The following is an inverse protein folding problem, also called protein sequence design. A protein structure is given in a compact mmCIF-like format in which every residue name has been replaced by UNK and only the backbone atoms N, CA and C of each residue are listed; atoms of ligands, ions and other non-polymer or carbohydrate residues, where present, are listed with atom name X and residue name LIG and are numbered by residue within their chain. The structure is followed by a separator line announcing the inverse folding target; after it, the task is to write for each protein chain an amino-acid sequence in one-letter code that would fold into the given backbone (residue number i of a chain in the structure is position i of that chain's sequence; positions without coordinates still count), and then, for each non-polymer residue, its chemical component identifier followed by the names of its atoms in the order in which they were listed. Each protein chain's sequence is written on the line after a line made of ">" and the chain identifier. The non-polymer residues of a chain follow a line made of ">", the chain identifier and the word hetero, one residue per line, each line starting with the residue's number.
data_IF_284597244615
#
_entry.id   IF_284597244615
#
_cell.length_a   1.000
_cell.length_b   1.000
_cell.length_c   1.000
_cell.angle_alpha   90.00
_cell.angle_beta   90.00
_cell.angle_gamma   90.00
#
_symmetry.space_group_name_H-M   'P 1'
#
loop_
_entity.id
_entity.type
_entity.pdbx_description
1 polymer ?
#
# COMPACT_ATOMS: atom_id res chain seq x y z
N UNK A 1 -3.16 -10.75 80.87
CA UNK A 1 -2.47 -11.48 79.26
C UNK A 1 -3.73 -11.54 78.36
N UNK A 2 -3.79 -10.84 77.54
CA UNK A 2 -4.91 -10.81 76.55
C UNK A 2 -3.82 -11.50 75.52
N UNK A 3 -4.50 -12.97 74.87
CA UNK A 3 -3.52 -13.32 74.08
C UNK A 3 -4.24 -13.20 72.56
N UNK A 4 -3.22 -12.64 71.90
CA UNK A 4 -4.28 -12.21 70.20
C UNK A 4 -3.80 -13.95 69.25
N UNK A 5 -5.01 -13.43 68.74
CA UNK A 5 -5.34 -14.41 67.53
C UNK A 5 -4.03 -14.52 66.40
N UNK A 6 -3.59 -15.22 65.71
CA UNK A 6 -2.95 -15.38 64.48
C UNK A 6 -3.83 -15.12 63.35
N UNK A 7 -3.46 -13.99 62.74
CA UNK A 7 -4.43 -14.06 61.42
C UNK A 7 -3.53 -14.97 60.24
N UNK A 8 -4.61 -15.82 59.70
CA UNK A 8 -3.98 -16.56 58.74
C UNK A 8 -4.12 -15.90 57.15
N UNK A 9 -2.81 -15.88 56.93
CA UNK A 9 -2.58 -15.22 55.69
C UNK A 9 -3.17 -16.20 54.63
N UNK A 10 -4.99 -15.93 53.82
CA UNK A 10 -4.89 -16.43 52.76
C UNK A 10 -4.16 -15.94 51.64
N UNK A 11 -3.32 -16.69 51.01
CA UNK A 11 -2.23 -16.53 49.91
C UNK A 11 -3.59 -16.54 48.68
N UNK A 12 -4.06 -15.77 47.98
CA UNK A 12 -4.79 -15.80 46.90
C UNK A 12 -3.89 -16.10 45.50
N UNK A 13 -4.04 -17.16 45.03
CA UNK A 13 -3.80 -17.90 44.01
C UNK A 13 -4.37 -16.44 42.96
N UNK A 14 -3.33 -16.08 42.57
CA UNK A 14 -3.94 -14.80 41.10
C UNK A 14 -3.76 -16.01 40.24
N UNK A 15 -4.95 -16.14 39.74
CA UNK A 15 -5.27 -17.25 38.58
C UNK A 15 -4.85 -16.12 37.13
N UNK A 16 -3.82 -16.15 37.05
CA UNK A 16 -3.23 -15.43 35.75
C UNK A 16 -4.09 -16.22 34.60
N UNK A 17 -4.91 -15.27 33.63
CA UNK A 17 -5.82 -15.69 32.66
C UNK A 17 -5.18 -16.01 31.68
N UNK A 18 -5.25 -17.59 31.07
CA UNK A 18 -4.85 -18.45 30.15
C UNK A 18 -5.16 -17.51 28.84
N UNK A 19 -4.50 -16.32 28.54
CA UNK A 19 -4.89 -16.10 26.82
C UNK A 19 -3.94 -17.48 25.85
N UNK A 20 -5.72 -17.69 25.24
CA UNK A 20 -5.70 -18.96 24.92
C UNK A 20 -4.50 -18.70 23.44
N UNK A 21 -3.80 -19.69 23.27
CA UNK A 21 -2.40 -19.69 22.65
C UNK A 21 -3.04 -19.46 20.96
N UNK A 22 -3.17 -18.22 20.47
CA UNK A 22 -3.63 -17.55 19.32
C UNK A 22 -2.53 -18.63 18.30
N UNK A 23 -3.44 -18.81 17.36
CA UNK A 23 -2.77 -20.27 16.71
C UNK A 23 -1.59 -19.11 15.72
N UNK A 24 -0.44 -19.57 15.90
CA UNK A 24 0.64 -19.49 15.00
C UNK A 24 0.66 -19.02 13.70
N UNK A 25 0.69 -18.18 13.22
CA UNK A 25 -0.04 -17.63 11.72
C UNK A 25 1.70 -16.94 10.94
N UNK A 26 2.59 -17.34 9.99
CA UNK A 26 2.01 -18.35 9.46
C UNK A 26 2.50 -19.79 10.35
N UNK A 27 1.54 -20.80 9.94
CA UNK A 27 1.34 -22.48 10.74
C UNK A 27 3.06 -22.53 10.25
N UNK A 28 3.52 -23.47 11.46
CA UNK A 28 5.10 -24.54 11.27
C UNK A 28 4.79 -25.00 9.66
N UNK A 29 5.58 -25.54 8.61
CA UNK A 29 5.72 -25.97 7.30
C UNK A 29 5.80 -26.89 7.65
N UNK A 30 6.52 -28.16 6.30
CA UNK A 30 6.45 -29.23 6.44
C UNK A 30 7.88 -29.80 6.60
N UNK A 31 8.85 -31.00 6.81
CA UNK A 31 9.77 -31.16 7.05
C UNK A 31 10.64 -31.25 5.77
N UNK A 32 11.44 -30.78 5.89
CA UNK A 32 12.32 -30.74 4.68
C UNK A 32 13.60 -32.25 5.16
N UNK A 33 13.53 -33.04 3.72
CA UNK A 33 14.04 -34.38 3.56
C UNK A 33 15.45 -33.74 3.86
N UNK A 34 16.16 -34.45 4.93
CA UNK A 34 18.07 -34.02 5.22
C UNK A 34 18.52 -33.91 3.68
N UNK A 35 18.66 -34.55 3.01
CA UNK A 35 19.15 -34.45 1.74
C UNK A 35 18.98 -33.34 1.54
N UNK A 36 17.61 -32.90 0.83
CA UNK A 36 17.21 -31.63 0.36
C UNK A 36 17.51 -30.05 1.32
N UNK A 37 17.67 -30.38 2.25
CA UNK A 37 17.82 -29.32 3.65
C UNK A 37 19.76 -29.09 3.44
N UNK A 38 20.36 -30.28 3.02
CA UNK A 38 21.68 -29.79 3.33
C UNK A 38 21.91 -29.39 2.05
N UNK A 39 21.44 -29.87 0.63
CA UNK A 39 21.89 -29.57 -0.67
C UNK A 39 21.22 -28.21 -0.71
N UNK A 40 20.04 -27.54 -0.23
CA UNK A 40 19.44 -26.38 -0.06
C UNK A 40 20.26 -25.50 0.77
N UNK A 41 20.82 -25.51 1.81
CA UNK A 41 21.90 -24.90 2.74
C UNK A 41 23.05 -24.73 2.00
N UNK A 42 23.41 -25.57 1.51
CA UNK A 42 24.73 -25.24 0.58
C UNK A 42 24.95 -24.45 -0.24
N UNK A 43 23.92 -24.47 -1.38
CA UNK A 43 23.51 -23.42 -2.34
C UNK A 43 23.25 -22.59 -1.99
N UNK A 44 22.45 -22.11 -1.01
CA UNK A 44 22.25 -21.26 -0.42
C UNK A 44 23.59 -19.95 0.25
N UNK A 45 24.55 -20.73 1.26
CA UNK A 45 25.24 -20.33 1.39
C UNK A 45 26.69 -19.92 0.16
N UNK A 46 26.51 -20.63 -0.75
CA UNK A 46 27.19 -20.35 -1.89
C UNK A 46 26.86 -19.01 -2.58
N UNK A 47 25.63 -19.04 -2.39
CA UNK A 47 24.88 -17.67 -3.33
C UNK A 47 25.25 -16.09 -2.05
N UNK A 48 25.20 -16.78 -0.71
CA UNK A 48 25.30 -15.79 0.13
C UNK A 48 26.86 -14.79 -0.12
N UNK A 49 27.50 -16.18 -0.34
CA UNK A 49 29.52 -15.43 -0.55
C UNK A 49 29.56 -15.11 -1.64
N UNK A 50 28.91 -15.06 -2.93
CA UNK A 50 28.54 -14.67 -4.13
C UNK A 50 28.11 -12.75 -3.48
N UNK A 51 27.14 -12.98 -3.29
CA UNK A 51 26.57 -11.65 -2.76
C UNK A 51 27.35 -10.71 -2.28
N UNK A 52 27.90 -10.97 -1.02
CA UNK A 52 29.10 -10.30 0.11
C UNK A 52 30.11 -9.75 -0.94
N UNK A 53 30.88 -10.92 -1.99
CA UNK A 53 32.08 -10.25 -2.96
C UNK A 53 31.67 -8.95 -3.67
N UNK A 54 29.92 -9.45 -3.96
CA UNK A 54 29.62 -8.73 -4.84
C UNK A 54 29.36 -6.81 -4.19
N UNK A 55 28.68 -7.51 -2.69
CA UNK A 55 28.60 -6.00 -2.41
C UNK A 55 30.00 -5.09 -1.80
N UNK A 56 31.12 -5.91 -1.82
CA UNK A 56 32.59 -5.81 -1.28
C UNK A 56 32.85 -4.56 -2.35
N UNK A 57 33.25 -5.60 -3.72
CA UNK A 57 33.59 -5.26 -4.77
C UNK A 57 33.00 -3.42 -5.37
N UNK A 58 31.52 -3.51 -5.32
CA UNK A 58 30.88 -2.43 -4.79
C UNK A 58 30.55 -1.65 -4.23
N UNK A 59 30.75 -1.54 -2.84
CA UNK A 59 31.13 -0.30 -1.76
C UNK A 59 30.20 0.94 -2.43
N UNK A 60 31.49 1.54 -3.02
CA UNK A 60 31.23 2.47 -3.63
C UNK A 60 30.26 3.06 -4.87
N UNK A 61 29.40 2.03 -5.46
CA UNK A 61 28.64 2.46 -6.83
C UNK A 61 27.35 2.16 -6.15
N UNK A 62 26.64 3.15 -5.96
CA UNK A 62 25.38 2.67 -5.07
C UNK A 62 24.19 2.40 -6.69
N UNK A 63 24.42 2.27 -7.86
CA UNK A 63 23.53 1.95 -8.63
C UNK A 63 23.64 0.46 -8.59
N UNK A 64 24.99 -0.19 -8.78
CA UNK A 64 25.08 -1.46 -8.43
C UNK A 64 24.98 -2.18 -7.55
N UNK A 65 24.81 -1.58 -5.84
CA UNK A 65 24.74 -2.08 -5.04
C UNK A 65 22.62 -2.28 -5.15
N UNK A 66 22.24 -1.31 -5.54
CA UNK A 66 20.64 -1.36 -5.72
C UNK A 66 20.26 -2.44 -6.70
N UNK A 67 21.10 -3.06 -7.64
CA UNK A 67 20.96 -4.27 -8.33
C UNK A 67 21.25 -5.41 -8.00
N UNK A 68 22.24 -5.68 -6.83
CA UNK A 68 22.71 -6.70 -6.39
C UNK A 68 21.26 -6.87 -5.21
N UNK A 69 20.29 -6.54 -4.64
CA UNK A 69 18.97 -6.27 -4.52
C UNK A 69 18.16 -7.58 -5.31
N UNK A 70 18.09 -7.63 -6.61
CA UNK A 70 17.59 -8.17 -7.42
C UNK A 70 18.00 -9.53 -7.25
N UNK A 71 19.23 -9.71 -6.44
CA UNK A 71 19.85 -11.06 -6.42
C UNK A 71 19.44 -11.83 -4.92
N UNK A 72 19.49 -10.86 -3.72
CA UNK A 72 19.06 -11.25 -2.23
C UNK A 72 17.82 -11.61 -2.50
N UNK A 73 16.70 -10.61 -3.30
CA UNK A 73 15.17 -11.75 -2.77
C UNK A 73 15.47 -13.11 -2.84
N UNK A 74 16.38 -13.77 -3.71
CA UNK A 74 16.22 -15.05 -4.42
C UNK A 74 16.87 -15.75 -2.68
N UNK A 75 18.06 -14.99 -2.64
CA UNK A 75 18.64 -15.82 -1.49
C UNK A 75 17.80 -15.72 -0.08
N UNK A 76 17.23 -14.66 0.46
CA UNK A 76 16.31 -14.36 1.26
C UNK A 76 14.66 -15.28 0.81
N UNK A 77 14.37 -15.48 -0.09
CA UNK A 77 13.11 -16.47 -0.08
C UNK A 77 13.58 -17.89 0.43
N UNK A 78 14.75 -18.51 -0.05
CA UNK A 78 14.94 -19.92 -0.17
C UNK A 78 15.75 -19.96 1.61
N UNK A 79 16.73 -18.77 1.92
CA UNK A 79 17.14 -18.89 3.27
C UNK A 79 16.94 -18.68 4.40
N UNK A 80 14.69 -17.45 4.28
CA UNK A 80 14.00 -17.62 5.07
C UNK A 80 13.07 -19.10 5.49
N UNK A 81 13.21 -19.58 4.31
CA UNK A 81 11.98 -20.31 4.34
C UNK A 81 12.99 -22.04 4.84
N UNK A 82 13.90 -21.74 5.06
CA UNK A 82 14.98 -22.82 5.61
C UNK A 82 15.28 -22.86 7.33
N UNK A 83 15.07 -21.46 7.34
CA UNK A 83 15.60 -20.72 8.69
C UNK A 83 14.46 -20.66 9.71
N UNK A 84 12.93 -20.05 8.79
CA UNK A 84 11.55 -20.37 9.84
C UNK A 84 10.73 -21.60 9.62
N UNK A 85 11.30 -22.76 9.06
CA UNK A 85 10.50 -23.95 8.70
C UNK A 85 9.21 -23.19 7.40
N UNK A 86 9.33 -22.71 6.41
CA UNK A 86 8.38 -22.23 5.73
C UNK A 86 8.06 -22.64 4.66
N UNK A 87 8.89 -24.26 4.34
CA UNK A 87 7.69 -25.00 3.44
C UNK A 87 6.79 -25.10 3.51
N UNK A 88 5.94 -25.02 2.44
CA UNK A 88 4.62 -25.12 2.52
C UNK A 88 3.76 -26.42 1.58
N UNK A 89 3.04 -27.78 2.15
CA UNK A 89 2.78 -28.12 0.88
C UNK A 89 1.73 -27.56 0.01
N UNK A 90 1.87 -27.49 -0.95
CA UNK A 90 1.28 -26.70 -1.99
C UNK A 90 0.42 -27.84 -3.05
N UNK A 91 -0.45 -28.25 -3.29
CA UNK A 91 -0.54 -29.31 -4.44
C UNK A 91 -0.41 -29.13 -5.76
N UNK A 92 -0.28 -27.80 -6.26
CA UNK A 92 0.28 -27.08 -7.18
C UNK A 92 1.28 -26.77 -7.75
N UNK A 93 2.16 -27.01 -6.62
CA UNK A 93 3.85 -26.89 -6.79
C UNK A 93 4.97 -27.54 -5.70
N UNK A 94 5.50 -27.98 -5.90
CA UNK A 94 6.55 -28.60 -5.04
C UNK A 94 7.58 -27.45 -4.90
N UNK A 95 7.53 -26.89 -3.25
CA UNK A 95 8.00 -26.08 -2.96
C UNK A 95 9.87 -26.33 -2.57
N UNK A 96 10.01 -27.21 -2.60
CA UNK A 96 11.55 -27.70 -2.46
C UNK A 96 11.99 -27.49 -4.12
N UNK A 97 11.50 -28.02 -4.85
CA UNK A 97 11.72 -27.76 -6.76
C UNK A 97 12.01 -25.85 -7.01
N UNK A 98 10.78 -25.08 -6.35
CA UNK A 98 10.97 -23.82 -6.66
C UNK A 98 12.14 -23.44 -5.50
N UNK A 99 12.53 -23.46 -4.52
CA UNK A 99 13.61 -23.24 -3.68
C UNK A 99 15.24 -23.57 -4.66
N UNK A 100 15.14 -24.24 -5.12
CA UNK A 100 16.28 -24.72 -6.36
C UNK A 100 16.36 -23.83 -7.52
N UNK A 101 15.11 -23.79 -8.23
CA UNK A 101 14.90 -22.45 -9.42
C UNK A 101 15.17 -21.45 -8.70
N UNK A 102 14.69 -20.61 -7.90
CA UNK A 102 15.34 -19.65 -6.85
C UNK A 102 17.15 -19.04 -6.94
N UNK A 103 17.34 -20.10 -6.11
CA UNK A 103 18.99 -20.62 -6.31
C UNK A 103 19.65 -20.54 -7.35
N UNK A 104 19.13 -21.07 -8.15
CA UNK A 104 19.48 -20.91 -10.04
C UNK A 104 19.68 -19.30 -9.84
N UNK A 105 17.83 -18.79 -10.56
CA UNK A 105 17.61 -17.51 -10.58
C UNK A 105 18.93 -16.62 -9.98
N UNK A 106 18.90 -16.50 -8.96
CA UNK A 106 19.54 -15.77 -8.36
C UNK A 106 21.50 -16.02 -8.76
N UNK A 107 21.75 -17.09 -8.99
CA UNK A 107 22.90 -17.37 -9.55
C UNK A 107 23.24 -17.02 -10.74
N UNK A 108 22.24 -16.70 -11.55
CA UNK A 108 22.48 -16.07 -13.16
C UNK A 108 22.50 -14.65 -12.44
N UNK A 109 21.34 -14.19 -12.19
CA UNK A 109 21.92 -12.34 -11.71
C UNK A 109 23.16 -12.15 -11.41
N UNK A 110 23.26 -12.76 -10.53
CA UNK A 110 24.87 -12.63 -10.06
C UNK A 110 26.13 -12.60 -10.81
N UNK A 111 25.95 -13.15 -11.70
CA UNK A 111 26.60 -13.43 -12.63
C UNK A 111 26.18 -12.80 -13.76
N UNK A 112 25.48 -12.31 -13.90
CA UNK A 112 25.65 -10.85 -15.41
C UNK A 112 25.67 -9.85 -14.52
N UNK A 113 25.68 -9.38 -13.21
CA UNK A 113 26.43 -8.47 -12.28
C UNK A 113 27.27 -8.30 -12.36
N UNK A 114 28.47 -9.50 -12.41
CA UNK A 114 29.77 -9.84 -12.37
C UNK A 114 30.42 -9.35 -14.07
N UNK A 115 29.57 -9.71 -15.01
CA UNK A 115 29.86 -9.00 -16.14
C UNK A 115 29.76 -7.36 -16.32
N UNK A 116 28.77 -6.93 -15.32
CA UNK A 116 28.35 -5.71 -15.68
C UNK A 116 27.02 -5.44 -16.49
N UNK A 117 26.19 -6.44 -16.52
CA UNK A 117 24.88 -6.34 -17.16
C UNK A 117 23.50 -7.08 -16.10
N UNK A 118 22.54 -6.58 -16.46
CA UNK A 118 21.82 -6.68 -15.36
C UNK A 118 20.26 -6.66 -16.58
N UNK A 119 19.97 -7.81 -17.52
CA UNK A 119 19.05 -8.47 -18.86
C UNK A 119 17.63 -8.11 -18.24
N UNK A 120 17.11 -8.09 -16.62
CA UNK A 120 16.14 -7.98 -16.16
C UNK A 120 15.29 -7.07 -16.03
N UNK A 121 16.26 -5.81 -15.88
CA UNK A 121 15.82 -3.95 -15.92
C UNK A 121 15.16 -3.78 -16.97
N UNK A 122 15.29 -4.84 -18.10
CA UNK A 122 14.75 -4.38 -19.93
C UNK A 122 13.82 -5.60 -20.15
N UNK A 123 13.11 -6.36 -19.20
CA UNK A 123 12.34 -7.60 -19.22
C UNK A 123 11.29 -6.83 -19.26
N UNK A 124 10.31 -7.56 -20.45
CA UNK A 124 8.38 -6.95 -20.77
C UNK A 124 8.28 -8.69 -20.00
N UNK A 125 6.44 -8.42 -19.99
CA UNK A 125 6.25 -9.89 -18.85
C UNK A 125 6.49 -9.51 -17.71
N UNK A 126 6.34 -10.62 -16.89
CA UNK A 126 6.79 -11.05 -15.06
C UNK A 126 8.04 -10.64 -15.10
N UNK A 127 8.02 -9.68 -14.49
CA UNK A 127 9.60 -9.52 -13.37
C UNK A 127 9.63 -9.88 -12.26
N UNK A 128 10.63 -10.54 -11.53
CA UNK A 128 10.58 -9.65 -9.95
C UNK A 128 11.76 -8.91 -9.78
N UNK A 129 11.98 -7.77 -9.06
CA UNK A 129 12.40 -6.72 -8.20
C UNK A 129 12.98 -7.14 -6.79
N UNK A 130 13.85 -6.05 -6.30
CA UNK A 130 14.17 -5.85 -5.01
C UNK A 130 14.48 -4.56 -4.37
N UNK A 131 14.19 -4.20 -3.28
CA UNK A 131 14.55 -2.81 -2.55
C UNK A 131 15.07 -3.03 -1.53
N UNK A 132 15.75 -2.48 -1.06
CA UNK A 132 16.22 -2.24 0.48
C UNK A 132 15.30 -1.53 1.44
N UNK A 133 14.48 -2.04 2.21
CA UNK A 133 13.56 -1.37 3.04
C UNK A 133 14.31 -0.51 4.08
N UNK A 134 14.09 0.96 4.16
CA UNK A 134 13.83 1.81 5.37
C UNK A 134 13.13 1.62 6.63
N UNK A 135 12.58 0.51 6.79
CA UNK A 135 12.00 0.45 7.80
C UNK A 135 13.18 -1.17 8.65
N UNK A 136 13.71 -1.90 8.29
CA UNK A 136 14.54 -2.59 9.13
C UNK A 136 16.02 -3.01 8.26
N UNK A 137 16.13 -2.49 7.07
CA UNK A 137 17.31 -2.34 5.76
C UNK A 137 17.36 -4.04 5.31
N UNK A 138 16.13 -5.07 5.69
CA UNK A 138 15.88 -5.98 4.73
C UNK A 138 15.61 -5.59 3.32
N UNK A 139 15.63 -6.52 2.98
CA UNK A 139 15.56 -6.83 1.10
C UNK A 139 13.98 -7.16 0.97
N UNK A 140 13.49 -6.30 0.13
CA UNK A 140 11.48 -6.92 -0.07
C UNK A 140 11.76 -7.41 -1.82
N UNK A 141 10.91 -8.16 -1.82
CA UNK A 141 10.78 -8.38 -2.95
C UNK A 141 9.21 -7.58 -3.61
N UNK A 142 8.73 -7.22 -4.89
CA UNK A 142 8.13 -6.75 -5.57
C UNK A 142 8.02 -7.76 -7.06
N UNK A 143 6.62 -7.96 -7.68
CA UNK A 143 6.47 -8.04 -8.70
C UNK A 143 6.15 -7.48 -9.45
N UNK A 144 6.81 -7.32 -11.12
CA UNK A 144 5.57 -6.40 -12.15
C UNK A 144 5.37 -7.16 -13.41
N UNK A 145 4.32 -6.50 -13.88
CA UNK A 145 3.74 -7.04 -15.21
C UNK A 145 4.10 -5.91 -16.49
N UNK A 146 4.83 -6.41 -16.82
CA UNK A 146 5.79 -5.10 -18.29
C UNK A 146 4.92 -5.57 -19.32
N UNK A 147 3.85 -4.63 -20.32
CA UNK A 147 3.33 -4.96 -21.70
C UNK A 147 4.41 -4.90 -22.27
N UNK A 148 4.36 -5.83 -23.42
CA UNK A 148 5.21 -6.52 -24.65
C UNK A 148 5.90 -5.46 -25.09
N UNK A 149 5.18 -4.15 -25.38
CA UNK A 149 5.39 -2.99 -26.62
C UNK A 149 5.95 -1.45 -25.22
N UNK A 150 6.30 -2.20 -24.42
CA UNK A 150 6.96 -0.93 -22.98
C UNK A 150 8.11 -0.40 -23.65
N UNK A 151 7.83 1.02 -23.82
CA UNK A 151 9.00 2.15 -23.95
C UNK A 151 9.95 2.24 -22.80
N UNK A 152 10.71 1.80 -23.09
CA UNK A 152 11.18 2.06 -21.48
C UNK A 152 12.04 3.43 -21.60
N UNK A 153 12.50 3.96 -22.85
CA UNK A 153 12.98 5.31 -23.27
C UNK A 153 11.69 6.23 -23.77
N UNK A 154 10.80 6.85 -23.39
CA UNK A 154 9.67 7.87 -23.72
C UNK A 154 10.01 9.15 -24.01
N UNK A 155 9.72 9.51 -24.56
CA UNK A 155 9.64 11.08 -24.25
C UNK A 155 9.26 11.85 -23.60
N UNK A 156 10.52 12.88 -23.24
CA UNK A 156 10.32 13.60 -21.97
C UNK A 156 8.24 14.26 -21.74
N UNK A 157 7.69 14.10 -20.89
CA UNK A 157 6.14 14.33 -20.21
C UNK A 157 5.45 12.94 -20.88
N UNK A 158 6.49 11.28 -21.71
CA UNK A 158 5.50 10.50 -21.73
C UNK A 158 5.64 9.67 -21.25
N UNK A 159 5.73 9.34 -19.67
CA UNK A 159 5.77 8.52 -18.76
C UNK A 159 4.03 7.86 -18.71
N UNK A 160 4.61 6.31 -18.64
CA UNK A 160 3.65 4.76 -18.51
C UNK A 160 2.71 5.31 -16.89
N UNK A 161 1.43 5.04 -17.56
CA UNK A 161 0.33 4.48 -16.30
C UNK A 161 1.35 3.32 -15.24
N UNK A 162 1.02 3.10 -14.19
CA UNK A 162 1.28 2.03 -13.10
C UNK A 162 -0.10 1.54 -12.48
N UNK A 163 -0.53 0.79 -12.36
CA UNK A 163 -1.42 -0.30 -11.77
C UNK A 163 -0.59 -0.92 -10.54
N UNK A 164 -1.07 -0.41 -8.79
CA UNK A 164 -0.62 -1.39 -8.36
C UNK A 164 -1.82 -2.75 -7.93
N UNK A 165 -1.57 -3.61 -7.98
CA UNK A 165 -2.00 -4.84 -7.74
C UNK A 165 -2.06 -5.43 -6.07
N UNK A 166 -2.75 -5.23 -4.98
CA UNK A 166 -2.81 -5.83 -4.48
C UNK A 166 -3.70 -7.43 -3.90
N UNK A 167 -2.68 -8.17 -3.29
CA UNK A 167 -2.98 -9.72 -3.25
C UNK A 167 -4.15 -9.85 -2.04
N UNK A 168 -4.66 -10.90 -2.23
CA UNK A 168 -5.58 -11.65 -1.04
C UNK A 168 -4.78 -12.25 0.05
N UNK A 169 -5.50 -12.24 1.32
CA UNK A 169 -4.81 -13.33 2.43
C UNK A 169 -4.28 -14.67 1.72
N UNK A 170 -2.90 -14.60 2.47
CA UNK A 170 -2.45 -16.39 1.82
C UNK A 170 -1.72 -16.41 3.63
N UNK A 171 -2.31 -17.36 4.27
CA UNK A 171 -1.47 -17.83 5.39
C UNK A 171 0.05 -18.61 5.37
N UNK A 172 0.41 -19.04 3.85
CA UNK A 172 1.25 -19.59 3.92
C UNK A 172 2.66 -19.00 2.93
N UNK A 173 1.81 -17.52 2.43
CA UNK A 173 2.74 -16.75 2.06
C UNK A 173 4.30 -16.45 2.42
N UNK A 174 5.11 -17.27 1.88
CA UNK A 174 5.59 -16.99 1.89
C UNK A 174 7.08 -16.03 1.13
N UNK A 175 8.07 -15.27 1.33
CA UNK A 175 9.18 -14.62 0.37
C UNK A 175 9.19 -15.86 -1.27
N UNK A 176 9.55 -16.86 -0.82
CA UNK A 176 9.15 -18.16 -1.85
C UNK A 176 8.65 -18.23 -2.27
N UNK A 177 7.30 -18.31 -2.04
CA UNK A 177 6.04 -18.43 -2.59
C UNK A 177 5.31 -16.97 -3.14
N UNK A 178 5.87 -16.31 -3.31
CA UNK A 178 5.48 -15.00 -3.28
C UNK A 178 5.94 -14.55 -4.96
N UNK A 179 7.62 -14.72 -4.69
CA UNK A 179 8.50 -14.46 -5.84
C UNK A 179 8.05 -15.73 -7.06
N UNK A 180 7.99 -16.70 -6.04
CA UNK A 180 7.59 -18.11 -7.07
C UNK A 180 5.91 -17.67 -8.36
N UNK A 181 5.11 -16.73 -7.51
CA UNK A 181 3.53 -16.40 -8.26
C UNK A 181 4.55 -15.32 -9.03
N UNK A 182 5.29 -14.30 -8.84
CA UNK A 182 4.99 -13.39 -9.60
C UNK A 182 6.47 -13.86 -10.79
N UNK A 183 6.95 -14.56 -11.03
CA UNK A 183 7.45 -15.52 -12.03
C UNK A 183 6.18 -16.23 -13.16
N UNK A 184 5.47 -16.73 -12.27
CA UNK A 184 4.10 -17.87 -13.25
C UNK A 184 2.86 -17.42 -13.27
N UNK A 185 2.65 -16.40 -12.65
CA UNK A 185 1.17 -15.74 -12.72
C UNK A 185 1.09 -14.08 -12.68
N UNK A 186 0.58 -13.93 -13.68
CA UNK A 186 0.69 -12.41 -13.94
C UNK A 186 -0.97 -11.55 -13.30
N UNK A 187 -1.57 -12.45 -13.09
CA UNK A 187 -3.08 -11.85 -11.37
C UNK A 187 -3.86 -11.74 -12.31
N UNK A 188 -4.77 -10.56 -11.70
CA UNK A 188 -5.99 -10.24 -12.33
C UNK A 188 -5.91 -9.34 -12.52
N UNK A 189 -6.69 -8.41 -13.64
CA UNK A 189 -7.47 -7.21 -13.91
C UNK A 189 -5.87 -6.79 -14.77
N UNK A 190 -4.96 -7.45 -14.92
CA UNK A 190 -4.04 -7.18 -16.18
C UNK A 190 -4.03 -6.12 -17.37
N UNK A 191 -3.49 -5.22 -17.92
CA UNK A 191 -3.79 -4.20 -18.78
C UNK A 191 -2.55 -4.43 -19.75
N UNK A 192 -2.17 -4.13 -21.09
CA UNK A 192 -1.54 -3.66 -21.95
C UNK A 192 -1.42 -2.10 -21.76
N UNK A 193 -1.77 -1.78 -21.21
CA UNK A 193 -1.95 -0.03 -21.09
C UNK A 193 -0.85 0.42 -19.88
N UNK A 194 -0.86 -0.20 -19.08
CA UNK A 194 0.02 0.06 -17.61
C UNK A 194 0.95 -1.29 -17.28
N UNK A 195 1.92 -0.89 -16.50
CA UNK A 195 2.80 -1.61 -15.83
C UNK A 195 1.99 -2.35 -14.61
N UNK A 196 1.78 -3.39 -13.96
CA UNK A 196 1.25 -3.68 -13.25
C UNK A 196 2.27 -3.65 -12.14
N UNK A 197 2.28 -3.15 -10.60
CA UNK A 197 2.90 -3.34 -9.80
C UNK A 197 2.14 -4.12 -8.69
N UNK A 198 2.81 -5.66 -8.61
CA UNK A 198 2.42 -6.25 -7.22
C UNK A 198 3.74 -5.87 -5.92
N UNK A 199 2.92 -5.36 -4.73
CA UNK A 199 4.19 -5.48 -3.65
C UNK A 199 3.84 -6.58 -3.10
N UNK A 200 4.39 -6.83 -1.55
CA UNK A 200 5.05 -8.39 -1.07
C UNK A 200 4.08 -7.89 0.26
N UNK A 201 3.79 -6.15 0.51
CA UNK A 201 3.03 -6.08 1.83
C UNK A 201 3.38 -6.46 3.06
N UNK A 202 4.41 -6.85 3.01
CA UNK A 202 4.88 -8.14 4.31
C UNK A 202 3.92 -8.79 5.25
N UNK A 203 3.83 -9.97 4.29
CA UNK A 203 2.62 -10.82 4.49
C UNK A 203 1.38 -9.96 4.90
N UNK A 204 0.34 -10.91 5.43
CA UNK A 204 -1.08 -10.66 6.13
C UNK A 204 -1.34 -9.40 6.77
N UNK A 205 -0.77 -8.65 6.53
CA UNK A 205 -1.38 -7.01 7.24
C UNK A 205 -2.48 -5.70 7.00
N UNK A 206 -2.75 -6.48 5.64
CA UNK A 206 -3.43 -5.87 4.95
C UNK A 206 -2.90 -3.83 4.58
N UNK A 207 -1.64 -4.60 4.31
CA UNK A 207 -0.98 -3.57 4.20
C UNK A 207 -0.90 -2.06 4.83
N UNK A 208 -1.25 -2.46 6.16
CA UNK A 208 -1.60 -1.39 7.06
C UNK A 208 0.40 -1.27 7.77
N UNK A 209 0.69 -0.34 8.64
CA UNK A 209 1.99 0.39 8.70
C UNK A 209 2.92 -0.11 8.40
N UNK A 210 3.95 -1.20 8.38
CA UNK A 210 4.92 -1.41 7.64
C UNK A 210 4.83 -2.30 6.24
N UNK A 211 3.51 -2.68 5.71
CA UNK A 211 2.85 -3.04 4.59
C UNK A 211 2.49 -2.16 3.97
N UNK A 212 2.31 -0.79 4.48
CA UNK A 212 2.08 0.60 4.02
C UNK A 212 3.02 1.39 3.36
N UNK A 213 3.97 1.00 4.64
CA UNK A 213 5.58 1.73 3.48
C UNK A 213 6.47 0.52 2.85
N UNK A 214 5.94 -0.48 2.74
CA UNK A 214 6.69 -1.38 1.83
C UNK A 214 5.87 -0.73 0.31
N UNK A 215 4.54 -1.00 0.65
CA UNK A 215 3.63 -0.41 -0.97
C UNK A 215 4.62 0.86 -1.54
N UNK A 216 4.39 2.00 -0.91
CA UNK A 216 5.20 3.34 -0.92
C UNK A 216 6.93 3.22 -1.55
N UNK A 217 7.48 2.08 -0.90
CA UNK A 217 8.92 1.82 -0.98
C UNK A 217 9.28 1.13 -2.42
N UNK A 218 8.02 0.13 -2.85
CA UNK A 218 8.10 -0.65 -3.95
C UNK A 218 7.61 0.42 -5.05
N UNK A 219 6.74 1.26 -4.71
CA UNK A 219 6.24 2.73 -6.01
C UNK A 219 7.28 3.67 -6.02
N UNK A 220 8.01 3.66 -5.08
CA UNK A 220 9.48 4.77 -5.16
C UNK A 220 10.53 3.91 -5.99
N UNK A 221 10.79 2.57 -5.87
CA UNK A 221 11.56 2.06 -6.54
C UNK A 221 11.17 1.70 -8.04
N UNK A 222 10.17 1.75 -7.68
CA UNK A 222 9.14 1.30 -9.64
C UNK A 222 9.99 3.22 -10.19
N UNK A 223 9.54 3.85 -9.81
CA UNK A 223 9.71 5.21 -10.61
C UNK A 223 11.19 5.60 -10.26
N UNK A 224 12.15 4.97 -9.81
CA UNK A 224 13.03 5.07 -9.82
C UNK A 224 13.91 4.75 -11.47
N UNK A 225 13.28 3.64 -11.47
CA UNK A 225 13.77 2.66 -12.38
C UNK A 225 12.82 2.51 -13.60
N UNK A 226 11.87 2.67 -14.04
CA UNK A 226 10.80 2.30 -14.84
C UNK A 226 10.00 4.18 -15.42
N UNK A 227 9.91 4.55 -16.18
CA UNK A 227 9.23 5.96 -16.86
C UNK A 227 7.74 6.01 -16.38
N UNK A 228 7.56 6.34 -15.16
CA UNK A 228 6.26 6.24 -14.68
C UNK A 228 5.94 7.28 -14.68
N UNK A 229 4.63 7.93 -15.09
CA UNK A 229 3.50 9.13 -14.80
C UNK A 229 3.24 9.43 -14.26
N UNK A 230 3.83 9.90 -12.62
CA UNK A 230 3.36 10.18 -11.61
C UNK A 230 1.76 10.33 -11.17
N UNK A 231 1.17 11.05 -12.10
CA UNK A 231 -0.66 11.45 -12.27
C UNK A 231 -1.37 10.24 -12.71
N UNK A 232 -0.39 9.41 -13.18
CA UNK A 232 -1.30 7.94 -13.94
C UNK A 232 -0.79 6.73 -13.37
N UNK A 233 -1.41 7.04 -11.82
CA UNK A 233 -1.38 5.75 -10.60
C UNK A 233 -2.84 5.59 -10.32
N UNK A 234 -2.77 3.81 -10.34
CA UNK A 234 -4.18 3.49 -9.82
C UNK A 234 -4.35 2.26 -8.71
N UNK A 235 -4.51 2.25 -8.01
CA UNK A 235 -4.55 1.39 -7.15
C UNK A 235 -6.27 0.09 -7.04
N UNK A 236 -5.61 -0.88 -7.22
CA UNK A 236 -6.69 -2.32 -7.14
C UNK A 236 -6.53 -3.84 -6.13
N UNK A 237 -7.14 -4.30 -6.29
CA UNK A 237 -6.92 -5.25 -5.30
C UNK A 237 -8.29 -6.06 -4.91
N UNK A 238 -8.04 -7.34 -4.19
CA UNK A 238 -9.09 -8.30 -4.44
C UNK A 238 -9.62 -8.76 -2.56
N UNK A 239 -10.41 -9.24 -1.93
CA UNK A 239 -10.47 -9.72 -0.49
C UNK A 239 -9.24 -8.62 0.26
N UNK A 240 -8.50 -9.34 0.63
CA UNK A 240 -7.75 -8.35 2.15
C UNK A 240 -6.53 -7.35 1.11
N UNK A 241 -6.50 -7.24 -0.29
CA UNK A 241 -5.76 -6.50 -1.14
C UNK A 241 -7.33 -5.50 -1.48
N UNK A 242 -8.51 -5.91 -1.66
CA UNK A 242 -9.72 -5.07 -1.31
C UNK A 242 -9.65 -3.95 -0.31
N UNK A 243 -9.46 -4.79 1.04
CA UNK A 243 -9.08 -3.82 1.87
C UNK A 243 -7.95 -2.96 2.25
N UNK A 244 -6.74 -3.10 1.78
CA UNK A 244 -5.85 -2.43 0.86
C UNK A 244 -6.05 -1.22 0.09
N UNK A 245 -6.74 -1.55 -0.94
CA UNK A 245 -7.47 -0.66 -1.65
C UNK A 245 -8.28 0.35 -1.00
N UNK A 246 -9.25 0.53 -0.43
CA UNK A 246 -10.11 1.63 0.52
C UNK A 246 -9.07 2.04 1.01
N UNK A 247 -8.60 1.22 1.92
CA UNK A 247 -7.27 2.38 2.93
C UNK A 247 -6.48 3.37 1.93
N UNK A 248 -5.90 2.79 1.09
CA UNK A 248 -4.69 3.61 0.30
C UNK A 248 -5.84 4.38 -0.29
N UNK A 249 -6.83 4.04 -1.01
CA UNK A 249 -8.31 5.30 -1.68
C UNK A 249 -8.67 6.22 -0.90
N UNK A 250 -8.87 6.10 0.51
CA UNK A 250 -9.80 7.24 1.27
C UNK A 250 -8.06 7.52 1.95
N UNK A 251 -7.51 7.75 2.43
CA UNK A 251 -6.24 8.25 2.94
C UNK A 251 -4.89 8.95 2.46
N UNK A 252 -4.78 8.41 0.98
CA UNK A 252 -3.92 9.04 -0.11
C UNK A 252 -4.61 9.15 -1.40
N UNK A 253 -5.85 9.83 -1.14
CA UNK A 253 -6.79 10.25 -2.46
C UNK A 253 -6.32 11.26 -3.20
N UNK A 254 -4.98 11.73 -3.24
CA UNK A 254 -4.99 12.73 -4.00
C UNK A 254 -3.60 12.47 -4.49
N UNK A 255 -3.20 10.86 -4.32
CA UNK A 255 -2.10 10.15 -5.21
C UNK A 255 -2.80 9.13 -6.24
N UNK A 256 -4.25 9.01 -6.33
CA UNK A 256 -4.44 7.93 -7.12
C UNK A 256 -5.38 8.89 -8.26
N UNK A 257 -5.25 8.08 -9.53
CA UNK A 257 -5.80 8.24 -10.73
C UNK A 257 -7.60 7.67 -10.49
N UNK A 258 -7.08 6.17 -9.94
CA UNK A 258 -8.54 5.70 -10.05
C UNK A 258 -8.47 4.04 -9.03
N UNK A 259 -9.47 3.88 -8.35
CA UNK A 259 -9.17 3.13 -7.66
C UNK A 259 -10.39 2.13 -7.52
N UNK A 260 -9.97 0.93 -7.45
CA UNK A 260 -10.67 -0.53 -8.11
C UNK A 260 -10.59 -1.58 -6.41
N UNK A 261 -11.32 -1.25 -5.33
CA UNK A 261 -11.89 -2.00 -4.18
C UNK A 261 -12.55 -3.17 -4.22
N UNK A 262 -12.10 -4.34 -4.55
CA UNK A 262 -13.01 -5.52 -4.54
C UNK A 262 -13.41 -6.49 -3.19
N UNK A 263 -14.29 -6.63 -3.08
CA UNK A 263 -14.39 -7.74 -2.08
C UNK A 263 -13.51 -7.40 -0.64
N UNK A 264 -13.25 -6.53 0.11
CA UNK A 264 -12.52 -6.71 0.72
C UNK A 264 -13.46 -5.14 2.06
N UNK A 265 -12.88 -5.57 3.19
CA UNK A 265 -13.72 -4.89 4.26
C UNK A 265 -13.01 -3.38 4.28
N UNK A 266 -13.70 -2.48 4.87
CA UNK A 266 -13.73 -1.53 4.95
C UNK A 266 -13.93 -0.40 6.04
N UNK A 267 -14.50 -1.08 6.87
CA UNK A 267 -14.58 -1.05 8.13
C UNK A 267 -14.05 -2.31 9.67
N UNK A 268 -13.59 -1.46 10.56
CA UNK A 268 -13.41 -2.72 11.69
C UNK A 268 -14.45 -3.22 12.28
N UNK A 269 -15.76 -2.74 12.92
CA UNK A 269 -16.07 -2.83 13.84
C UNK A 269 -17.26 -3.78 13.14
N UNK A 270 -17.76 -3.39 12.18
CA UNK A 270 -19.13 -4.16 11.58
C UNK A 270 -18.32 -5.68 11.27
N UNK A 271 -17.06 -5.61 10.28
CA UNK A 271 -16.50 -6.59 9.45
C UNK A 271 -16.21 -8.09 10.73
N UNK A 272 -15.58 -7.19 11.88
CA UNK A 272 -14.91 -8.06 12.95
C UNK A 272 -16.04 -8.71 13.82
N UNK A 273 -17.34 -8.28 13.99
CA UNK A 273 -18.29 -8.24 14.96
C UNK A 273 -17.71 -8.08 16.03
N UNK A 274 -17.20 -6.90 16.10
CA UNK A 274 -16.59 -6.56 17.50
C UNK A 274 -17.20 -6.06 18.68
N UNK A 275 -18.69 -5.83 18.81
CA UNK A 275 -19.72 -5.39 19.83
C UNK A 275 -19.61 -6.46 20.33
N UNK A 276 -19.95 -7.94 19.41
CA UNK A 276 -20.32 -9.48 20.04
C UNK A 276 -19.33 -10.18 20.35
N UNK A 277 -17.86 -9.15 20.83
CA UNK A 277 -16.82 -9.80 21.81
C UNK A 277 -16.97 -9.75 23.17
N UNK A 278 -16.54 -10.92 24.09
CA UNK A 278 -16.45 -10.49 25.43
C UNK A 278 -15.26 -10.50 25.94
N UNK A 279 -14.15 -10.15 26.77
CA UNK A 279 -14.67 -8.52 27.10
C UNK A 279 -14.90 -7.95 25.36
N UNK A 280 -15.98 -6.51 25.62
CA UNK A 280 -15.85 -5.81 24.88
C UNK A 280 -14.92 -4.89 24.63
N UNK A 281 -14.43 -4.67 23.48
CA UNK A 281 -13.08 -3.53 23.42
C UNK A 281 -13.26 -2.11 24.16
N UNK A 282 -12.51 -1.52 25.18
CA UNK A 282 -12.31 -0.67 25.41
C UNK A 282 -12.92 0.60 24.80
N UNK A 283 -13.30 2.02 25.07
CA UNK A 283 -13.38 3.44 24.16
C UNK A 283 -12.90 3.64 23.50
N UNK A 284 -11.32 2.99 23.72
CA UNK A 284 -10.51 3.61 23.25
C UNK A 284 -9.77 2.86 22.45
N UNK A 285 -9.94 1.73 22.30
CA UNK A 285 -9.67 0.78 21.26
C UNK A 285 -10.77 1.10 19.73
N UNK A 286 -12.10 1.21 20.44
CA UNK A 286 -12.60 1.74 19.34
C UNK A 286 -12.43 2.95 18.27
N UNK A 287 -11.83 4.02 18.91
CA UNK A 287 -11.51 4.96 18.74
C UNK A 287 -9.94 4.60 17.94
N UNK A 288 -9.25 4.34 18.23
CA UNK A 288 -8.24 3.62 17.17
C UNK A 288 -8.18 3.10 16.04
N UNK A 289 -9.51 2.72 16.00
CA UNK A 289 -9.78 2.14 14.46
C UNK A 289 -10.55 3.20 13.62
N UNK A 290 -10.34 4.59 13.89
CA UNK A 290 -10.56 5.60 13.46
C UNK A 290 -9.44 5.58 12.31
N UNK A 291 -7.99 5.26 12.78
CA UNK A 291 -6.62 4.66 12.20
C UNK A 291 -6.90 4.68 10.75
N UNK A 292 -7.74 3.66 10.35
CA UNK A 292 -8.09 2.70 9.27
C UNK A 292 -9.30 2.65 8.09
N UNK A 293 -10.36 2.60 9.30
CA UNK A 293 -11.64 2.43 8.92
C UNK A 293 -12.14 3.48 7.84
N UNK A 294 -12.23 2.96 6.58
CA UNK A 294 -12.12 3.81 5.42
C UNK A 294 -13.44 4.87 5.35
N UNK A 295 -14.51 4.28 5.63
CA UNK A 295 -15.77 4.98 6.08
C UNK A 295 -15.44 6.55 7.06
N UNK A 296 -14.75 6.16 7.95
CA UNK A 296 -14.33 7.63 8.21
C UNK A 296 -13.42 8.78 7.60
N UNK A 297 -13.20 8.22 6.08
CA UNK A 297 -12.54 9.06 5.36
C UNK A 297 -13.30 9.58 3.91
N UNK A 298 -14.29 8.97 4.44
CA UNK A 298 -15.53 8.67 2.59
C UNK A 298 -15.38 10.23 2.08
N UNK A 299 -15.11 11.32 2.67
CA UNK A 299 -15.02 12.56 1.98
C UNK A 299 -13.79 12.50 0.99
N UNK A 300 -12.56 12.04 1.46
CA UNK A 300 -11.43 12.21 0.76
C UNK A 300 -11.65 11.36 -0.90
N UNK A 301 -12.62 10.71 -0.88
CA UNK A 301 -12.87 10.22 -2.30
C UNK A 301 -13.83 10.97 -3.15
N UNK A 302 -14.14 12.10 -2.74
CA UNK A 302 -14.09 13.34 -3.92
C UNK A 302 -12.48 13.76 -4.67
N UNK A 303 -11.70 13.51 -4.26
CA UNK A 303 -10.44 13.61 -4.98
C UNK A 303 -9.88 12.15 -6.02
N UNK A 304 -10.80 11.12 -5.50
CA UNK A 304 -10.34 10.02 -6.05
C UNK A 304 -11.22 8.97 -6.69
N UNK A 305 -11.61 8.83 -8.12
CA UNK A 305 -12.72 7.96 -8.35
C UNK A 305 -12.74 6.52 -7.83
N UNK A 306 -13.83 5.72 -7.99
CA UNK A 306 -13.75 4.57 -7.25
C UNK A 306 -14.85 3.59 -7.78
N UNK A 307 -14.21 2.44 -8.47
CA UNK A 307 -15.74 1.70 -8.77
C UNK A 307 -15.77 -0.03 -7.55
N UNK A 308 -15.94 0.14 -6.73
CA UNK A 308 -16.07 -1.20 -6.05
C UNK A 308 -16.68 -2.39 -6.41
N UNK A 309 -16.48 -3.61 -6.49
CA UNK A 309 -16.66 -4.96 -6.92
C UNK A 309 -17.10 -5.77 -5.29
N UNK A 310 -18.04 -6.53 -6.10
CA UNK A 310 -18.56 -7.59 -4.84
C UNK A 310 -19.37 -8.60 -5.20
N UNK A 311 -19.06 -9.95 -5.76
CA UNK A 311 -20.32 -10.95 -5.62
C UNK A 311 -21.53 -10.83 -4.82
N UNK A 312 -22.44 -11.60 -5.94
CA UNK A 312 -23.78 -11.19 -4.92
C UNK A 312 -24.29 -12.06 -3.54
N UNK A 313 -23.46 -12.76 -3.91
CA UNK A 313 -23.70 -13.92 -2.50
C UNK A 313 -22.30 -13.67 -1.35
N UNK A 314 -21.16 -13.05 -1.93
CA UNK A 314 -20.45 -12.36 -1.08
C UNK A 314 -20.61 -11.97 0.13
N UNK A 315 -20.54 -12.41 1.83
CA UNK A 315 -20.42 -11.62 2.49
C UNK A 315 -19.82 -10.34 2.87
N UNK A 316 -18.69 -10.45 2.04
CA UNK A 316 -17.54 -9.48 2.25
C UNK A 316 -18.22 -8.14 1.18
N UNK A 317 -19.84 -8.28 -0.04
CA UNK A 317 -20.71 -6.80 -0.02
C UNK A 317 -20.82 -6.25 0.72
N UNK A 318 -20.83 -6.24 2.29
CA UNK A 318 -20.91 -5.25 2.91
C UNK A 318 -20.08 -4.12 3.19
N UNK A 319 -18.82 -4.47 2.84
CA UNK A 319 -17.50 -3.41 2.58
C UNK A 319 -18.09 -2.46 2.02
N UNK A 320 -18.96 -2.57 0.35
CA UNK A 320 -18.95 -1.98 -0.30
C UNK A 320 -20.11 -0.86 -0.12
N UNK A 321 -20.85 -1.68 0.39
CA UNK A 321 -22.21 -1.11 1.02
C UNK A 321 -22.24 -0.16 2.04
N UNK A 322 -21.90 -0.51 2.73
CA UNK A 322 -21.07 0.39 3.79
C UNK A 322 -20.40 1.84 3.67
N UNK A 323 -20.07 1.92 2.56
CA UNK A 323 -19.08 2.76 1.53
C UNK A 323 -19.60 3.52 0.80
N UNK A 324 -21.08 2.56 0.61
CA UNK A 324 -21.91 3.66 -0.25
C UNK A 324 -22.74 4.35 0.59
N UNK A 325 -22.97 4.12 1.55
CA UNK A 325 -23.63 4.32 2.68
C UNK A 325 -22.94 6.02 3.35
N UNK A 326 -21.92 5.54 3.92
CA UNK A 326 -20.66 6.98 3.84
C UNK A 326 -20.39 7.93 2.94
N UNK A 327 -20.31 7.22 1.49
CA UNK A 327 -20.38 8.15 0.62
C UNK A 327 -21.30 9.11 0.41
N UNK A 328 -22.59 8.66 0.41
CA UNK A 328 -23.94 9.38 -0.23
C UNK A 328 -23.96 10.35 1.12
N UNK A 329 -22.90 10.37 2.50
CA UNK A 329 -23.61 11.72 3.64
C UNK A 329 -22.75 12.52 3.08
N UNK A 330 -21.42 12.44 2.16
CA UNK A 330 -20.69 13.10 1.65
C UNK A 330 -20.49 14.06 0.24
N UNK A 331 -22.30 13.51 -0.47
CA UNK A 331 -22.44 13.72 -1.85
C UNK A 331 -22.49 12.96 -3.07
N UNK A 332 -21.12 11.75 -2.20
CA UNK A 332 -20.63 10.96 -3.35
C UNK A 332 -21.78 9.67 -3.46
N UNK A 333 -21.75 8.99 -5.10
CA UNK A 333 -22.23 7.61 -5.27
C UNK A 333 -21.12 6.89 -5.74
N UNK A 334 -21.26 5.78 -5.35
CA UNK A 334 -20.02 4.63 -5.36
C UNK A 334 -20.61 3.98 -6.69
N UNK A 335 -20.11 3.78 -7.73
CA UNK A 335 -20.29 2.71 -8.79
C UNK A 335 -19.72 1.30 -8.12
N UNK A 336 -21.06 0.27 -7.62
CA UNK A 336 -20.37 -0.62 -7.41
C UNK A 336 -21.05 -2.12 -8.36
N UNK A 337 -20.01 -2.89 -8.86
CA UNK A 337 -20.32 -3.51 -9.59
C UNK A 337 -21.01 -5.01 -8.67
N UNK A 338 -21.65 -5.49 -9.36
CA UNK A 338 -22.14 -6.80 -8.85
C UNK A 338 -21.92 -8.16 -9.35
N UNK A 339 -21.52 -8.86 -9.34
CA UNK A 339 -21.52 -10.48 -10.00
C UNK A 339 -22.46 -10.87 -9.83
N UNK A 340 -23.71 -11.12 -10.39
CA UNK A 340 -24.61 -12.15 -9.72
C UNK A 340 -24.39 -13.34 -9.55
N UNK A 341 -24.89 -14.10 -8.62
CA UNK A 341 -24.50 -15.42 -8.29
C UNK A 341 -23.43 -15.92 -7.65
N UNK A 342 -22.31 -14.69 -7.99
CA UNK A 342 -21.05 -14.80 -7.34
C UNK A 342 -20.87 -14.45 -6.17
N UNK A 343 -19.74 -15.67 -5.54
CA UNK A 343 -19.41 -15.65 -3.63
C UNK A 343 -18.09 -14.93 -3.97
N UNK A 344 -16.69 -15.42 -3.03
CA UNK A 344 -15.87 -14.51 -3.02
C UNK A 344 -15.14 -14.62 -4.35
N UNK A 345 -14.94 -14.50 -5.44
CA UNK A 345 -14.52 -14.02 -6.60
C UNK A 345 -14.72 -13.31 -7.77
N UNK A 346 -14.47 -12.90 -8.62
CA UNK A 346 -14.68 -12.42 -9.72
C UNK A 346 -15.25 -13.40 -10.79
N UNK A 347 -16.70 -12.46 -11.37
CA UNK A 347 -16.83 -13.07 -13.13
C UNK A 347 -16.25 -12.28 -14.36
N UNK A 348 -15.79 -12.99 -15.18
CA UNK A 348 -15.56 -12.14 -16.52
C UNK A 348 -15.99 -11.19 -17.00
N UNK A 349 -17.53 -10.96 -16.71
CA UNK A 349 -18.19 -9.30 -17.44
C UNK A 349 -18.12 -8.51 -16.41
N UNK A 350 -17.77 -8.66 -14.91
CA UNK A 350 -18.04 -8.15 -13.98
C UNK A 350 -15.64 -7.35 -13.98
N UNK A 351 -15.19 -8.18 -14.56
CA UNK A 351 -13.60 -7.96 -14.88
C UNK A 351 -13.55 -7.53 -15.98
N UNK A 352 -14.19 -6.96 -17.18
CA UNK A 352 -14.23 -6.37 -18.23
C UNK A 352 -15.04 -5.07 -18.26
N UNK A 353 -16.20 -4.45 -17.10
CA UNK A 353 -16.30 -3.49 -16.77
C UNK A 353 -15.38 -3.05 -15.87
N UNK A 354 -14.83 -3.24 -15.04
CA UNK A 354 -13.69 -2.18 -13.95
C UNK A 354 -12.51 -2.21 -14.88
N UNK A 355 -12.01 -3.23 -15.68
CA UNK A 355 -11.13 -2.78 -16.75
C UNK A 355 -11.30 -1.82 -17.41
N UNK A 356 -12.34 -1.64 -17.99
CA UNK A 356 -12.77 -0.51 -19.05
C UNK A 356 -13.13 0.52 -17.96
N UNK A 357 -13.22 0.76 -17.48
CA UNK A 357 -13.37 1.87 -16.45
C UNK A 357 -12.44 2.46 -15.89
N UNK A 358 -11.61 1.74 -15.56
CA UNK A 358 -10.58 2.31 -14.76
C UNK A 358 -9.86 2.68 -15.86
N UNK A 359 -9.29 1.65 -16.95
CA UNK A 359 -8.73 2.43 -18.13
C UNK A 359 -9.10 3.80 -18.92
N UNK A 360 -10.35 3.90 -18.65
CA UNK A 360 -10.87 5.37 -18.91
C UNK A 360 -10.55 6.18 -18.00
N UNK A 361 -10.69 6.34 -16.75
CA UNK A 361 -10.41 7.21 -15.76
C UNK A 361 -8.76 7.21 -15.64
N UNK A 362 -7.55 6.14 -16.39
CA UNK A 362 -6.54 6.37 -16.09
C UNK A 362 -5.38 6.67 -17.71
N UNK A 363 -6.91 7.07 -18.34
CA UNK A 363 -6.44 7.57 -19.69
C UNK A 363 -6.13 9.11 -19.89
N UNK A 364 -6.38 10.22 -19.21
CA UNK A 364 -5.82 11.08 -18.59
C UNK A 364 -5.10 11.48 -16.80
N UNK A 365 -4.47 11.85 -16.84
CA UNK A 365 -3.51 12.12 -16.12
C UNK A 365 -4.14 13.31 -14.94
N UNK A 366 -4.01 12.17 -13.97
CA UNK A 366 -4.31 13.07 -12.57
C UNK A 366 -4.38 14.75 -12.33
N UNK A 367 -5.31 15.50 -12.10
CA UNK A 367 -5.07 16.54 -12.14
C UNK A 367 -4.61 17.33 -10.86
N UNK A 368 -2.95 17.80 -10.67
CA UNK A 368 -2.31 17.83 -9.17
C UNK A 368 -2.78 19.03 -8.82
N UNK A 369 -3.98 19.78 -9.33
CA UNK A 369 -4.21 21.21 -8.98
C UNK A 369 -5.43 21.46 -9.09
N UNK A 370 -6.60 20.43 -8.60
CA UNK A 370 -7.84 20.61 -8.73
C UNK A 370 -8.03 21.76 -8.15
N UNK A 371 -9.37 22.33 -8.57
CA UNK A 371 -10.44 23.91 -7.87
C UNK A 371 -10.65 23.66 -6.27
N UNK A 372 -10.87 22.60 -6.04
CA UNK A 372 -11.61 22.53 -4.80
C UNK A 372 -10.97 21.00 -4.06
N UNK A 373 -10.98 21.06 -2.98
CA UNK A 373 -10.44 19.99 -2.12
C UNK A 373 -11.58 19.65 -1.11
N UNK A 374 -11.73 18.53 -0.69
CA UNK A 374 -12.39 17.74 0.47
C UNK A 374 -11.71 16.73 1.06
N UNK A 375 -10.93 17.41 2.50
CA UNK A 375 -10.09 16.41 3.26
C UNK A 375 -10.72 15.86 4.36
N UNK A 376 -10.51 14.80 4.96
CA UNK A 376 -10.74 14.52 6.13
C UNK A 376 -9.72 14.01 6.75
N UNK A 377 -9.32 13.96 8.04
CA UNK A 377 -8.81 13.25 8.62
C UNK A 377 -8.56 12.98 10.43
N UNK A 378 -8.13 11.93 10.78
CA UNK A 378 -8.22 11.99 12.50
C UNK A 378 -6.41 11.74 13.17
N UNK A 379 -5.65 12.12 12.11
CA UNK A 379 -4.30 11.96 12.88
C UNK A 379 -3.33 12.72 11.69
N UNK A 380 -2.61 12.88 12.01
CA UNK A 380 -1.50 13.81 11.32
C UNK A 380 -0.56 12.68 10.79
N UNK A 381 -0.69 11.28 10.58
CA UNK A 381 0.35 10.28 9.69
C UNK A 381 -0.45 10.72 8.49
N UNK A 382 -2.16 11.00 7.88
CA UNK A 382 -2.49 11.30 6.65
C UNK A 382 -2.80 12.77 6.76
N UNK A 383 -1.88 13.52 6.22
CA UNK A 383 -1.99 15.01 6.89
C UNK A 383 -1.90 15.86 4.98
N UNK A 384 -2.13 14.90 4.10
CA UNK A 384 -1.97 15.83 2.62
C UNK A 384 -2.77 15.19 2.09
N UNK A 385 -3.37 16.35 1.45
CA UNK A 385 -4.12 16.26 0.03
C UNK A 385 -3.77 16.84 -1.23
N UNK A 386 -3.34 16.67 -1.99
CA UNK A 386 -3.05 17.34 -3.39
C UNK A 386 -1.73 18.45 -2.95
N UNK A 387 -2.63 20.12 -3.24
CA UNK A 387 -1.47 21.15 -2.77
C UNK A 387 -1.91 21.51 -1.16
N UNK A 388 -2.50 20.67 -0.57
CA UNK A 388 -2.68 21.09 1.05
C UNK A 388 -2.53 20.10 1.74
N UNK A 389 -1.14 20.41 2.84
CA UNK A 389 -1.37 19.84 4.26
C UNK A 389 -2.02 20.24 5.76
N UNK A 390 -2.31 19.85 6.06
CA UNK A 390 -2.23 19.68 7.70
C UNK A 390 -1.19 19.72 8.40
N UNK A 391 -1.31 21.06 8.95
CA UNK A 391 0.41 20.93 9.69
C UNK A 391 -0.05 20.87 11.23
N UNK A 392 -1.43 21.10 11.71
CA UNK A 392 -1.70 20.94 13.31
C UNK A 392 -2.89 20.73 13.45
N UNK A 393 -3.59 20.11 14.82
CA UNK A 393 -4.98 19.55 15.18
C UNK A 393 -5.24 19.94 16.38
N UNK A 394 -6.28 20.41 16.61
CA UNK A 394 -6.79 20.72 18.11
C UNK A 394 -6.74 19.99 18.81
N UNK A 395 -7.54 18.65 18.22
CA UNK A 395 -7.40 17.30 19.44
C UNK A 395 -7.49 15.89 17.81
N UNK A 396 -6.00 14.99 18.56
CA UNK A 396 -6.28 14.09 17.62
C UNK A 396 -7.42 12.90 17.88
N UNK A 397 -7.12 11.63 16.79
CA UNK A 397 -8.64 10.98 16.97
C UNK A 397 -10.21 11.61 17.09
N UNK A 398 -10.23 12.95 16.68
CA UNK A 398 -11.50 13.78 16.53
C UNK A 398 -11.47 14.13 15.15
N UNK A 399 -12.73 14.23 14.31
CA UNK A 399 -12.64 13.97 12.65
C UNK A 399 -11.86 16.01 12.57
N UNK A 400 -11.25 15.88 11.96
CA UNK A 400 -10.74 17.17 11.02
C UNK A 400 -10.77 17.49 9.79
N UNK A 401 -11.07 18.20 9.59
CA UNK A 401 -11.60 18.65 8.11
C UNK A 401 -11.69 19.83 7.73
N UNK A 402 -10.67 19.71 6.59
CA UNK A 402 -10.94 21.43 5.29
C UNK A 402 -11.46 21.36 4.28
N UNK A 403 -12.64 22.06 3.95
CA UNK A 403 -12.83 22.35 2.63
C UNK A 403 -12.04 23.58 1.90
N UNK A 404 -11.41 23.32 0.99
CA UNK A 404 -10.84 24.71 0.63
C UNK A 404 -11.10 24.87 -1.12
N UNK A 405 -10.89 25.88 -1.43
CA UNK A 405 -11.53 26.11 -2.80
C UNK A 405 -10.75 27.53 -3.52
N UNK A 406 -9.85 27.30 -4.54
CA UNK A 406 -9.60 28.42 -5.51
C UNK A 406 -10.50 29.24 -5.93
N UNK A 407 -10.81 30.27 -5.30
CA UNK A 407 -12.28 30.77 -6.05
C UNK A 407 -11.63 32.18 -7.59
N UNK A 408 -9.87 32.45 -7.10
CA UNK A 408 -9.76 33.49 -8.42
C UNK A 408 -8.56 32.87 -8.26
N UNK A 409 -7.77 33.30 -9.84
CA UNK A 409 -6.03 33.59 -9.43
C UNK A 409 -5.15 34.09 -8.44
N UNK A 410 -5.63 34.77 -7.55
CA UNK A 410 -5.35 34.97 -5.91
C UNK A 410 -6.11 34.81 -4.92
N UNK A 411 -7.11 34.28 -4.96
CA UNK A 411 -8.05 34.27 -3.94
C UNK A 411 -8.44 32.57 -3.35
N UNK A 412 -8.25 32.15 -2.16
CA UNK A 412 -9.11 30.75 -1.73
C UNK A 412 -9.61 31.38 -0.79
N UNK A 413 -10.95 30.06 -0.15
CA UNK A 413 -11.87 30.00 0.43
C UNK A 413 -11.88 28.52 0.95
N UNK A 414 -11.32 29.16 2.28
CA UNK A 414 -11.11 27.42 2.88
C UNK A 414 -11.88 27.49 3.96
N UNK A 415 -12.21 26.90 4.75
CA UNK A 415 -13.45 26.31 6.26
C UNK A 415 -12.56 24.99 7.10
N UNK A 416 -12.61 25.45 8.28
CA UNK A 416 -11.82 24.28 8.99
C UNK A 416 -12.63 23.87 9.92
N UNK A 417 -12.24 22.29 10.47
CA UNK A 417 -12.55 21.97 11.27
C UNK A 417 -11.31 21.76 12.63
N UNK A 418 -11.46 21.32 13.55
CA UNK A 418 -10.15 20.46 14.58
C UNK A 418 -8.86 21.40 13.70
N UNK A 419 -8.56 22.17 13.16
CA UNK A 419 -7.46 22.55 12.65
C UNK A 419 -6.85 23.59 13.41
N UNK A 420 -5.37 23.46 13.38
CA UNK A 420 -4.48 24.44 14.46
C UNK A 420 -3.66 25.66 13.41
N UNK A 421 -3.19 24.08 12.30
CA UNK A 421 -2.57 24.74 11.11
C UNK A 421 -2.47 24.13 9.69
N UNK A 422 -1.98 24.76 8.93
CA UNK A 422 -1.90 23.91 7.78
C UNK A 422 -0.86 24.80 5.77
N UNK A 423 -0.33 24.26 5.76
CA UNK A 423 -0.06 24.67 4.21
C UNK A 423 -0.54 24.67 2.82
N UNK A 424 -0.19 25.52 2.04
CA UNK A 424 -0.78 25.40 0.90
C UNK A 424 0.42 25.53 -0.45
N UNK A 425 1.12 24.67 -1.36
CA UNK A 425 2.37 24.29 -1.28
C UNK A 425 1.77 23.97 -3.17
N UNK A 426 1.63 25.29 -3.98
CA UNK A 426 1.62 25.35 -5.09
C UNK A 426 3.38 25.58 -5.73
N UNK A 427 3.76 24.33 -6.37
CA UNK A 427 5.05 24.31 -6.84
C UNK A 427 5.04 24.84 -8.23
N UNK A 428 6.69 25.43 -8.44
CA UNK A 428 6.98 25.84 -9.81
C UNK A 428 6.39 25.42 -11.09
N UNK A 429 5.59 26.35 -11.95
CA UNK A 429 5.03 26.07 -13.19
C UNK A 429 3.49 25.50 -12.63
N UNK A 430 2.86 25.77 -11.59
CA UNK A 430 1.45 25.64 -11.66
C UNK A 430 0.60 26.44 -12.38
N UNK A 431 -0.38 26.15 -12.85
CA UNK A 431 -1.59 26.88 -13.68
C UNK A 431 -2.11 27.92 -13.01
N UNK A 432 -2.42 27.85 -12.00
CA UNK A 432 -3.70 28.71 -10.66
C UNK A 432 -2.91 30.15 -10.77
N UNK A 433 -1.73 30.64 -9.67
CA UNK A 433 -1.22 31.38 -9.46
C UNK A 433 -0.36 32.32 -10.74
N UNK A 434 -0.36 33.51 -11.25
CA UNK A 434 0.14 34.36 -12.10
C UNK A 434 1.15 34.56 -10.80
N UNK A 435 2.36 35.57 -11.50
CA UNK A 435 3.68 35.57 -10.92
C UNK A 435 3.00 37.65 -10.45
N UNK A 436 3.61 37.86 -9.06
CA UNK A 436 2.82 39.09 -8.49
C UNK A 436 1.63 38.79 -7.39
N UNK A 437 0.96 40.15 -7.55
CA UNK A 437 -0.11 39.84 -6.48
C UNK A 437 -0.18 39.54 -5.06
N UNK A 438 -0.82 40.10 -4.41
CA UNK A 438 -1.35 39.77 -2.80
C UNK A 438 -2.22 38.47 -2.72
N UNK A 439 -1.46 37.38 -2.49
CA UNK A 439 -2.88 36.29 -2.34
C UNK A 439 -3.78 36.42 -1.00
N UNK A 440 -5.19 36.10 -1.42
CA UNK A 440 -5.76 36.49 -0.10
C UNK A 440 -6.40 35.36 0.00
N UNK A 441 -6.42 35.01 1.57
CA UNK A 441 -6.94 33.57 1.81
C UNK A 441 -8.58 33.97 2.89
N UNK A 442 -9.65 33.81 2.48
CA UNK A 442 -10.58 33.75 3.51
C UNK A 442 -10.65 32.57 3.95
N UNK A 443 -10.41 32.50 5.64
CA UNK A 443 -9.83 30.91 6.32
C UNK A 443 -11.32 31.56 7.44
N UNK A 444 -12.65 30.69 7.42
CA UNK A 444 -13.47 30.36 8.10
C UNK A 444 -14.02 32.18 8.14
N UNK A 445 -14.03 32.58 9.22
CA UNK A 445 -14.49 34.16 9.17
C UNK A 445 -13.45 35.15 9.20
N UNK A 446 -12.17 34.46 9.02
CA UNK A 446 -11.35 35.99 8.72
C UNK A 446 -10.30 35.76 7.42
N UNK A 447 -9.88 37.12 7.51
CA UNK A 447 -9.51 37.51 6.07
C UNK A 447 -7.99 37.44 6.32
N UNK A 448 -6.81 36.85 6.33
CA UNK A 448 -5.27 36.57 5.68
C UNK A 448 -4.89 36.93 4.01
N UNK A 449 -4.10 37.80 4.45
CA UNK A 449 -2.80 38.64 3.27
C UNK A 449 -1.69 38.25 3.68
N UNK A 450 -1.64 37.24 2.33
CA UNK A 450 -0.23 36.37 2.03
C UNK A 450 0.35 37.10 1.40
N UNK A 451 2.06 36.60 1.57
CA UNK A 451 3.19 37.06 0.52
C UNK A 451 2.61 36.77 -0.81
N UNK A 452 3.44 37.95 -1.72
CA UNK A 452 3.46 37.42 -3.34
C UNK A 452 3.44 36.30 -3.93
N UNK A 453 3.32 35.64 -5.07
CA UNK A 453 3.39 34.82 -5.75
C UNK A 453 4.88 34.87 -6.57
N UNK A 454 5.81 34.21 -6.23
CA UNK A 454 7.24 34.40 -7.02
C UNK A 454 7.19 34.17 -8.75
N UNK A 455 8.14 34.72 -9.25
CA UNK A 455 8.31 34.92 -10.43
C UNK A 455 8.09 33.57 -11.70
N UNK A 456 8.71 32.51 -10.77
CA UNK A 456 8.72 31.32 -11.20
C UNK A 456 7.12 30.69 -11.31
N UNK A 457 5.86 31.48 -10.58
CA UNK A 457 4.71 31.04 -10.26
C UNK A 457 4.65 29.82 -8.93
N UNK A 458 5.24 29.76 -8.30
CA UNK A 458 5.37 28.85 -7.09
C UNK A 458 5.21 29.76 -5.94
N UNK A 459 4.20 29.16 -5.11
CA UNK A 459 3.95 29.58 -3.95
C UNK A 459 3.66 28.86 -3.14
N UNK A 460 4.12 29.29 -1.72
CA UNK A 460 3.85 28.30 -0.38
C UNK A 460 3.64 29.43 0.94
N UNK A 461 2.28 29.06 1.79
CA UNK A 461 2.04 29.80 2.64
C UNK A 461 1.85 28.29 4.01
N UNK A 462 2.15 28.95 5.13
CA UNK A 462 1.62 28.26 6.12
C UNK A 462 1.34 28.71 7.65
N UNK A 463 -0.20 28.65 7.54
CA UNK A 463 -1.04 29.29 8.97
C UNK A 463 -0.70 28.04 9.91
N UNK A 464 0.00 29.06 10.74
CA UNK A 464 0.59 28.34 12.49
C UNK A 464 -0.89 28.72 13.61
#
# INVERSE_FOLDING_TARGET
>A
MFKFPILALFLGISLIPTFGQTPMNPPPGIPVPPEIREQLEKETRELGKTIEALQTANRNDPDMLDLINDVIVYYNAVHYALELDQFYSDKKEDEFAVAFRHLKTGRERAANLKQGTAPWTRQTGMVVRGYRSRIDDSVQPYGLVIPEDFDFHPTYGNGSRLDIWYHGRGNTLSELKFIDQRETDPGKLITDKAIVLHPFGRYCNANKFAGETDTFEALEHVKKHYPIDSHRISVRGFSMGGAVTWHMATHHAGLWSAAAPGAGFAETTIYADVMAKDPKPAWYELMLYNLYDATKYAANLHQCPVIAYSGSEDKQKQAADIMAEYMAKEGLKLQHIIGAGMGHKYDDISLEIINRTMDGWASQPKDPFPKKIEFVTYTLRYNQMQWLTIDGLEEHWKEARVEAEIVDEYKFQIKTQNITGFTIDLPSGNPILKSGGEVLLNVDDAQIKAPGVRRNGSWKFSLV
#
